data_IF_634425960454
#
_entry.id   IF_634425960454
#
_cell.length_a   1.000
_cell.length_b   1.000
_cell.length_c   1.000
_cell.angle_alpha   90.00
_cell.angle_beta   90.00
_cell.angle_gamma   90.00
#
_symmetry.space_group_name_H-M   'P 1'
#
loop_
_entity.id
_entity.type
_entity.pdbx_description
1 polymer ?
#
# COMPACT_ATOMS: atom_id res chain seq x y z
N UNK A 1 -45.68 -1.17 -7.80
CA UNK A 1 -44.50 -1.21 -6.70
C UNK A 1 -43.39 -2.26 -6.61
N UNK A 2 -43.11 -2.67 -7.72
CA UNK A 2 -41.93 -3.86 -7.93
C UNK A 2 -40.86 -2.93 -9.02
N UNK A 3 -41.34 -2.07 -9.85
CA UNK A 3 -40.27 -1.41 -10.90
C UNK A 3 -39.97 -0.33 -9.83
N UNK A 4 -40.38 0.35 -8.91
CA UNK A 4 -39.93 1.97 -8.66
C UNK A 4 -38.89 1.15 -7.04
N UNK A 5 -39.35 0.32 -6.67
CA UNK A 5 -38.14 -0.57 -5.78
C UNK A 5 -36.87 -0.56 -6.56
N UNK A 6 -37.08 -1.11 -7.67
CA UNK A 6 -35.92 -1.58 -8.86
C UNK A 6 -35.30 -0.58 -8.98
N UNK A 7 -36.04 0.62 -9.54
CA UNK A 7 -35.34 2.18 -9.76
C UNK A 7 -34.54 2.78 -8.72
N UNK A 8 -35.46 2.42 -7.95
CA UNK A 8 -34.93 2.67 -6.88
C UNK A 8 -33.20 2.11 -5.99
N UNK A 9 -33.16 0.69 -6.26
CA UNK A 9 -31.77 -0.05 -5.58
C UNK A 9 -31.04 0.40 -6.60
N UNK A 10 -31.12 0.34 -7.85
CA UNK A 10 -30.50 0.51 -9.48
C UNK A 10 -29.82 2.04 -9.16
N UNK A 11 -30.61 2.85 -9.07
CA UNK A 11 -30.28 4.61 -8.37
C UNK A 11 -29.51 4.50 -7.18
N UNK A 12 -29.43 3.47 -6.15
CA UNK A 12 -28.63 3.82 -5.00
C UNK A 12 -27.01 3.12 -4.89
N UNK A 13 -27.19 2.11 -6.36
CA UNK A 13 -26.26 1.68 -6.25
C UNK A 13 -25.21 2.19 -6.82
N UNK A 14 -25.48 3.60 -7.96
CA UNK A 14 -25.09 4.21 -8.78
C UNK A 14 -24.42 5.39 -7.59
N UNK A 15 -25.30 5.84 -6.99
CA UNK A 15 -25.64 7.46 -6.49
C UNK A 15 -24.41 6.87 -5.04
N UNK A 16 -24.49 6.24 -4.39
CA UNK A 16 -23.98 5.72 -2.48
C UNK A 16 -22.45 5.67 -2.75
N UNK A 17 -22.19 4.73 -3.95
CA UNK A 17 -20.41 5.09 -4.31
C UNK A 17 -20.01 6.53 -5.15
N UNK A 18 -20.76 7.45 -5.35
CA UNK A 18 -20.12 8.62 -6.18
C UNK A 18 -20.59 9.33 -5.42
N UNK A 19 -21.64 9.87 -4.03
CA UNK A 19 -21.53 10.92 -2.91
C UNK A 19 -20.27 10.22 -2.17
N UNK A 20 -20.95 8.83 -1.49
CA UNK A 20 -19.71 8.63 -0.68
C UNK A 20 -17.92 8.93 -0.86
N UNK A 21 -17.62 8.95 -2.16
CA UNK A 21 -15.90 9.47 -2.70
C UNK A 21 -16.33 10.99 -3.13
N UNK A 22 -17.13 11.71 -2.77
CA UNK A 22 -17.41 13.24 -3.38
C UNK A 22 -16.91 13.46 -1.98
N UNK A 23 -18.08 12.60 -0.72
CA UNK A 23 -17.84 13.11 0.81
C UNK A 23 -16.57 12.56 1.43
N UNK A 24 -16.21 11.61 1.05
CA UNK A 24 -14.55 11.63 1.47
C UNK A 24 -13.37 12.31 0.84
N UNK A 25 -13.66 13.01 -0.29
CA UNK A 25 -12.34 13.97 -0.47
C UNK A 25 -12.49 14.99 0.00
N UNK A 26 -13.92 15.49 0.28
CA UNK A 26 -14.53 16.52 0.39
C UNK A 26 -13.71 16.81 2.55
N UNK A 27 -14.01 15.60 2.96
CA UNK A 27 -13.36 15.25 4.34
C UNK A 27 -12.02 15.26 4.45
N UNK A 28 -11.06 14.86 3.63
CA UNK A 28 -9.84 14.73 3.58
C UNK A 28 -9.40 15.79 3.30
N UNK A 29 -9.59 16.90 2.30
CA UNK A 29 -9.40 18.29 2.39
C UNK A 29 -9.76 19.75 3.54
N UNK A 30 -10.95 19.32 4.07
CA UNK A 30 -11.18 20.03 5.25
C UNK A 30 -10.53 19.72 6.28
N UNK A 31 -10.42 18.61 6.51
CA UNK A 31 -9.25 17.96 7.56
C UNK A 31 -8.17 18.71 7.63
N UNK A 32 -7.40 18.37 6.22
CA UNK A 32 -5.88 18.88 6.83
C UNK A 32 -5.96 20.77 6.35
N UNK A 33 -6.84 21.48 5.83
CA UNK A 33 -7.20 23.08 5.68
C UNK A 33 -7.46 23.40 6.88
N UNK A 34 -7.98 22.56 8.18
CA UNK A 34 -8.61 22.91 9.55
C UNK A 34 -7.17 22.44 9.95
N UNK A 35 -6.01 22.23 10.03
CA UNK A 35 -4.68 21.97 10.79
C UNK A 35 -3.84 23.43 10.38
N UNK A 36 -4.40 23.80 9.15
CA UNK A 36 -3.29 25.02 9.29
C UNK A 36 -4.53 26.34 9.13
N UNK A 37 -5.38 26.46 9.22
CA UNK A 37 -6.55 27.26 9.85
C UNK A 37 -7.01 27.95 8.45
N UNK A 38 -6.64 27.48 7.47
CA UNK A 38 -7.07 28.09 6.31
C UNK A 38 -8.72 28.51 6.08
N UNK A 39 -9.56 29.55 5.56
CA UNK A 39 -10.71 30.10 5.62
C UNK A 39 -11.02 29.01 3.83
N UNK A 40 -10.42 28.85 2.79
CA UNK A 40 -10.69 28.45 1.90
C UNK A 40 -10.07 26.79 1.69
N UNK A 41 -11.40 26.06 1.42
CA UNK A 41 -10.99 24.52 1.35
C UNK A 41 -10.26 24.00 0.07
N UNK A 42 -9.59 23.48 0.14
CA UNK A 42 -8.11 22.68 -0.46
C UNK A 42 -7.28 23.56 -0.80
N UNK A 43 -6.54 24.72 -0.14
CA UNK A 43 -5.39 25.24 0.15
C UNK A 43 -4.48 24.36 0.77
N UNK A 44 -4.81 24.16 2.21
CA UNK A 44 -4.22 23.43 2.97
C UNK A 44 -3.67 22.23 2.74
N UNK A 45 -4.29 20.99 1.78
CA UNK A 45 -4.14 20.31 0.32
C UNK A 45 -3.02 20.88 -0.68
N UNK A 46 -3.14 21.90 -1.02
CA UNK A 46 -2.44 21.80 -1.85
C UNK A 46 -0.87 22.59 -1.04
N UNK A 47 -0.84 23.60 0.02
CA UNK A 47 0.24 23.54 0.83
C UNK A 47 0.93 22.22 1.54
N UNK A 48 0.22 21.25 2.02
CA UNK A 48 0.54 20.01 2.16
C UNK A 48 1.20 19.27 1.29
N UNK A 49 0.99 19.55 0.06
CA UNK A 49 1.43 18.73 -2.04
C UNK A 49 2.48 19.58 -1.66
N UNK A 50 2.76 21.07 -1.35
CA UNK A 50 3.80 21.33 -1.58
C UNK A 50 5.22 21.68 -1.07
N UNK A 51 4.81 21.35 0.39
CA UNK A 51 5.81 20.88 1.78
C UNK A 51 6.46 19.57 1.44
N UNK A 52 5.57 18.51 0.90
CA UNK A 52 5.96 17.27 0.77
C UNK A 52 6.60 17.24 -0.15
N UNK A 53 6.74 18.03 -1.41
CA UNK A 53 7.78 17.73 -2.43
C UNK A 53 8.73 18.75 -2.07
N UNK A 54 8.72 20.22 -1.44
CA UNK A 54 9.65 20.54 -0.83
C UNK A 54 10.69 20.01 0.24
N UNK A 55 10.06 18.84 0.90
CA UNK A 55 10.43 18.19 1.98
C UNK A 55 11.52 16.83 1.05
N UNK A 56 10.75 16.52 0.04
CA UNK A 56 11.61 15.64 -0.88
C UNK A 56 12.47 15.89 -2.02
N UNK A 57 12.16 17.09 -2.28
CA UNK A 57 13.70 17.84 -3.51
C UNK A 57 14.57 17.82 -2.01
N UNK A 58 14.80 18.52 -0.97
CA UNK A 58 15.89 18.24 0.08
C UNK A 58 16.27 17.54 0.41
N UNK A 59 15.18 16.69 0.89
CA UNK A 59 15.71 14.93 0.76
C UNK A 59 17.17 14.59 0.16
N UNK A 60 16.78 14.75 -1.48
CA UNK A 60 17.64 14.02 -3.01
C UNK A 60 18.93 14.74 -2.51
N UNK A 61 19.43 16.02 -1.35
CA UNK A 61 20.69 16.09 -1.19
C UNK A 61 22.02 16.28 0.03
N UNK A 62 22.73 15.86 -0.46
CA UNK A 62 23.89 15.10 0.18
C UNK A 62 23.65 15.87 2.22
N UNK A 63 23.55 17.47 1.96
CA UNK A 63 23.46 17.94 3.44
C UNK A 63 22.41 16.88 4.25
N UNK A 64 21.24 16.66 3.83
CA UNK A 64 19.68 15.95 4.30
C UNK A 64 19.93 14.54 5.02
N UNK A 65 20.96 14.32 4.04
CA UNK A 65 21.16 12.92 4.96
C UNK A 65 21.49 12.67 6.71
N UNK A 66 22.10 13.94 6.51
CA UNK A 66 22.18 14.10 8.34
C UNK A 66 21.67 14.38 8.98
N UNK A 67 19.94 15.30 8.76
CA UNK A 67 18.96 15.85 8.64
C UNK A 67 17.83 14.78 9.00
N UNK A 68 17.91 13.78 8.35
CA UNK A 68 16.75 12.36 8.07
C UNK A 68 16.91 11.39 9.36
N UNK A 69 19.07 11.13 9.31
CA UNK A 69 19.23 10.71 10.33
C UNK A 69 19.24 11.36 12.07
N UNK A 70 18.99 12.84 11.93
CA UNK A 70 18.33 13.29 13.23
C UNK A 70 17.71 12.95 13.57
N UNK A 71 16.55 13.02 12.83
CA UNK A 71 14.84 12.67 12.78
C UNK A 71 14.86 11.15 13.39
N UNK A 72 15.37 10.72 12.59
CA UNK A 72 14.70 8.99 12.93
C UNK A 72 15.54 9.24 14.16
N UNK A 73 16.60 9.38 14.46
CA UNK A 73 17.51 9.75 15.58
C UNK A 73 16.24 9.37 16.92
N UNK A 74 15.76 11.03 16.58
CA UNK A 74 14.98 11.58 17.92
C UNK A 74 14.03 10.52 17.54
N UNK A 75 12.97 10.28 16.99
CA UNK A 75 12.03 9.45 17.55
C UNK A 75 12.09 7.54 17.33
N UNK A 76 13.71 7.17 16.89
CA UNK A 76 13.94 5.74 17.83
C UNK A 76 14.35 5.96 18.91
N UNK A 77 14.51 6.89 19.74
CA UNK A 77 15.25 6.91 20.99
C UNK A 77 14.27 6.04 22.29
N UNK A 78 13.05 6.70 21.79
CA UNK A 78 12.04 5.93 23.07
C UNK A 78 11.24 4.38 22.34
N UNK A 79 11.12 3.15 22.90
CA UNK A 79 10.45 2.26 22.36
C UNK A 79 9.17 2.31 21.87
N UNK A 80 8.46 2.87 22.44
CA UNK A 80 7.45 2.65 21.62
C UNK A 80 6.78 3.83 20.27
N UNK A 81 7.95 5.09 20.56
CA UNK A 81 7.81 5.98 19.12
C UNK A 81 8.43 5.27 18.03
N UNK A 82 9.81 4.69 18.48
CA UNK A 82 10.33 3.89 17.45
C UNK A 82 9.58 3.24 17.03
N UNK A 83 8.81 1.57 17.51
CA UNK A 83 8.02 1.01 16.84
C UNK A 83 6.82 1.57 16.02
N UNK A 84 6.56 2.83 16.68
CA UNK A 84 5.45 3.31 15.55
C UNK A 84 5.60 4.18 14.02
N UNK A 85 6.86 4.60 14.63
CA UNK A 85 8.09 5.62 13.06
C UNK A 85 8.43 4.73 12.59
N UNK A 86 8.95 3.52 12.77
CA UNK A 86 9.65 2.50 12.03
C UNK A 86 8.34 1.48 11.14
N UNK A 87 6.97 0.94 11.62
CA UNK A 87 6.41 0.64 11.25
C UNK A 87 5.16 1.46 10.04
N UNK A 88 5.48 2.51 10.74
CA UNK A 88 4.77 3.10 9.56
C UNK A 88 5.37 3.63 8.01
N UNK A 89 6.39 3.66 8.57
CA UNK A 89 7.82 4.53 7.23
C UNK A 89 7.98 2.64 6.59
N UNK A 90 8.20 1.60 7.01
CA UNK A 90 8.44 0.51 6.44
C UNK A 90 7.10 0.12 5.75
N UNK A 91 6.11 0.68 6.23
CA UNK A 91 4.56 0.23 5.37
C UNK A 91 4.75 1.23 4.24
N UNK A 92 5.26 2.65 4.45
CA UNK A 92 4.65 3.63 3.15
C UNK A 92 6.42 3.15 2.45
N UNK A 93 7.31 2.69 2.75
CA UNK A 93 8.63 2.34 1.93
C UNK A 93 7.82 1.20 1.14
N UNK A 94 7.26 0.18 1.57
CA UNK A 94 7.00 -0.81 0.78
C UNK A 94 5.67 -0.58 -0.54
N UNK A 95 5.43 0.77 -0.74
CA UNK A 95 4.63 1.27 -1.44
C UNK A 95 4.94 2.17 -2.24
N UNK A 96 5.84 2.57 -1.77
CA UNK A 96 6.57 4.39 -2.83
C UNK A 96 8.06 3.82 -2.14
N UNK A 97 8.86 4.52 -3.43
CA UNK A 97 10.33 4.31 -3.50
C UNK A 97 11.10 3.39 -4.86
N UNK A 98 12.60 3.39 -4.54
CA UNK A 98 13.25 2.30 -5.67
C UNK A 98 13.20 1.25 -5.13
N UNK A 99 12.24 0.86 -4.48
CA UNK A 99 12.29 -0.44 -3.32
C UNK A 99 10.67 -1.15 -2.86
N UNK A 100 9.89 -0.57 -3.66
CA UNK A 100 8.86 -0.96 -4.01
C UNK A 100 8.70 -2.49 -3.48
N UNK A 101 8.21 -3.53 -2.19
CA UNK A 101 8.07 -4.56 -1.71
C UNK A 101 6.75 -5.45 -2.80
N UNK A 102 5.90 -4.88 -3.17
CA UNK A 102 4.74 -5.08 -4.16
C UNK A 102 4.62 -4.57 -5.86
N UNK A 103 6.13 -4.63 -6.34
CA UNK A 103 6.25 -4.62 -7.58
C UNK A 103 6.53 -5.60 -8.78
N UNK A 104 6.87 -6.87 -7.99
CA UNK A 104 6.94 -8.06 -8.32
C UNK A 104 5.73 -9.03 -8.39
N UNK A 105 4.10 -8.63 -9.09
CA UNK A 105 3.56 -10.28 -8.77
C UNK A 105 4.03 -11.39 -9.56
N UNK A 106 4.01 -12.07 -8.28
CA UNK A 106 4.12 -13.56 -8.78
C UNK A 106 2.68 -14.62 -8.37
N UNK A 107 3.20 -15.87 -8.96
CA UNK A 107 2.45 -17.02 -9.44
C UNK A 107 2.88 -18.07 -8.47
N UNK A 108 2.39 -18.38 -7.11
CA UNK A 108 3.40 -19.38 -6.27
C UNK A 108 2.67 -20.84 -6.33
N UNK A 109 3.24 -22.25 -6.97
CA UNK A 109 2.77 -23.21 -6.53
C UNK A 109 3.10 -23.69 -5.34
N UNK A 110 2.44 -23.87 -4.64
CA UNK A 110 2.05 -24.11 -3.31
C UNK A 110 2.23 -25.79 -2.72
N UNK A 111 1.79 -26.51 -3.92
CA UNK A 111 1.57 -28.01 -3.94
C UNK A 111 1.84 -28.46 -5.62
N UNK A 112 3.20 -28.83 -5.81
CA UNK A 112 3.05 -29.38 -7.24
C UNK A 112 1.90 -30.84 -7.68
N UNK A 113 2.46 -31.35 -6.57
CA UNK A 113 0.78 -32.74 -6.85
C UNK A 113 -0.65 -32.12 -7.16
N UNK A 114 -0.96 -31.31 -6.40
CA UNK A 114 -2.19 -30.67 -6.49
C UNK A 114 -2.88 -29.89 -7.47
N UNK A 115 -1.49 -29.19 -8.33
CA UNK A 115 -1.44 -27.98 -9.39
C UNK A 115 -1.94 -26.82 -8.39
N UNK A 116 -2.01 -26.43 -6.87
CA UNK A 116 -2.80 -25.65 -6.53
C UNK A 116 -1.41 -24.09 -6.21
N UNK A 117 -2.18 -22.78 -6.92
CA UNK A 117 -1.42 -22.00 -6.60
C UNK A 117 -1.99 -20.79 -6.23
N UNK A 118 -1.34 -19.40 -5.71
CA UNK A 118 -1.46 -18.74 -5.36
C UNK A 118 -0.80 -17.30 -5.46
N UNK A 119 -1.46 -16.60 -5.90
CA UNK A 119 -0.99 -15.26 -6.32
C UNK A 119 -0.76 -14.27 -5.20
N UNK A 120 0.73 -13.69 -5.23
CA UNK A 120 1.45 -12.56 -3.95
C UNK A 120 2.31 -11.75 -4.82
N UNK A 121 3.25 -10.95 -4.22
CA UNK A 121 4.23 -10.38 -4.32
C UNK A 121 5.54 -10.57 -3.98
N UNK A 122 6.89 -10.76 -4.76
CA UNK A 122 7.86 -10.88 -3.68
C UNK A 122 8.41 -9.80 -3.24
N UNK A 123 8.86 -9.70 -2.08
CA UNK A 123 8.88 -8.72 -1.15
C UNK A 123 10.52 -9.05 -0.79
N UNK A 124 11.26 -10.34 -0.78
CA UNK A 124 12.61 -10.07 -1.02
C UNK A 124 12.90 -11.59 -2.01
N UNK A 125 14.28 -11.53 -2.67
CA UNK A 125 14.29 -12.09 -3.91
C UNK A 125 15.55 -13.48 -3.47
N UNK A 126 15.79 -13.11 -2.15
CA UNK A 126 17.23 -14.04 -1.55
C UNK A 126 16.83 -13.84 0.46
N UNK A 127 17.24 -14.79 0.79
CA UNK A 127 16.87 -14.84 2.30
C UNK A 127 18.22 -15.68 2.85
N UNK A 128 19.46 -15.28 2.64
CA UNK A 128 20.88 -15.96 2.82
C UNK A 128 21.09 -14.81 4.28
N UNK A 129 20.75 -13.59 4.58
CA UNK A 129 20.66 -13.32 5.49
C UNK A 129 20.20 -13.42 6.97
N UNK A 130 19.25 -14.72 6.57
CA UNK A 130 18.67 -15.10 7.76
C UNK A 130 18.92 -16.59 7.47
N UNK A 131 20.23 -17.17 6.76
CA UNK A 131 20.56 -18.60 6.93
C UNK A 131 20.19 -18.93 5.76
N UNK A 132 18.70 -18.49 5.21
CA UNK A 132 17.88 -19.53 4.14
C UNK A 132 17.94 -19.03 2.56
N UNK A 133 19.29 -19.94 2.51
CA UNK A 133 19.14 -20.80 1.16
C UNK A 133 18.29 -20.84 -0.22
N UNK A 134 18.28 -20.37 -1.22
CA UNK A 134 17.58 -20.93 -2.37
C UNK A 134 16.29 -20.59 -2.45
N UNK A 135 15.67 -19.23 -1.36
CA UNK A 135 14.36 -19.07 -0.97
C UNK A 135 14.06 -17.67 -1.20
N UNK A 136 12.49 -17.39 -1.41
CA UNK A 136 12.45 -16.17 -1.14
C UNK A 136 10.94 -16.01 -0.36
N UNK A 137 11.20 -14.51 -0.03
CA UNK A 137 10.01 -14.05 0.68
C UNK A 137 8.77 -13.87 -0.14
N UNK A 138 7.54 -14.26 -0.28
CA UNK A 138 6.36 -13.83 -0.89
C UNK A 138 5.05 -13.61 0.10
N UNK A 139 5.15 -12.04 -0.19
CA UNK A 139 3.43 -11.65 0.67
C UNK A 139 2.08 -12.20 -0.21
N UNK A 140 1.42 -12.41 0.68
CA UNK A 140 0.07 -13.15 0.51
C UNK A 140 -1.11 -12.03 0.71
N UNK A 141 -1.59 -11.43 0.31
CA UNK A 141 -2.73 -10.18 0.41
C UNK A 141 -3.61 -11.47 0.61
N UNK A 142 -4.60 -10.95 1.60
CA UNK A 142 -6.36 -11.21 2.49
C UNK A 142 -7.12 -10.92 1.45
N UNK A 143 -8.05 -11.30 0.66
CA UNK A 143 -9.71 -11.06 0.33
C UNK A 143 -9.92 -10.28 1.17
N UNK A 144 -10.60 -8.92 1.23
CA UNK A 144 -11.41 -8.04 1.42
C UNK A 144 -10.86 -8.20 3.38
N UNK A 145 -9.52 -7.90 2.83
CA UNK A 145 -9.08 -7.50 4.28
C UNK A 145 -7.61 -6.47 4.30
N UNK A 146 -7.37 -5.77 4.80
CA UNK A 146 -5.43 -5.49 4.62
C UNK A 146 -4.57 -6.00 5.65
N UNK A 147 -4.66 -7.32 5.10
CA UNK A 147 -4.01 -8.33 5.81
C UNK A 147 -3.37 -9.23 4.81
N UNK A 148 -2.02 -9.74 5.45
CA UNK A 148 -1.62 -10.85 4.49
C UNK A 148 -0.71 -11.59 5.01
N UNK A 149 -0.30 -12.80 4.73
CA UNK A 149 0.35 -14.10 5.02
C UNK A 149 2.11 -13.72 4.09
N UNK A 150 3.15 -13.97 5.38
CA UNK A 150 3.97 -14.23 4.43
C UNK A 150 4.38 -15.41 4.29
N UNK A 151 4.79 -16.15 3.08
CA UNK A 151 5.55 -17.58 3.24
C UNK A 151 6.57 -17.70 2.23
N UNK A 152 7.22 -18.09 2.50
CA UNK A 152 8.71 -18.46 2.16
C UNK A 152 8.88 -19.94 1.75
N UNK A 153 9.36 -19.91 0.04
CA UNK A 153 8.88 -21.21 -0.67
C UNK A 153 10.23 -21.07 -1.39
N UNK A 154 10.49 -22.46 -2.29
CA UNK A 154 12.14 -22.39 -3.36
C UNK A 154 12.07 -21.54 -4.10
N UNK A 155 12.69 -20.86 -4.67
CA UNK A 155 12.69 -20.00 -6.08
C UNK A 155 11.85 -20.52 -7.28
N UNK A 156 12.44 -21.62 -7.44
CA UNK A 156 11.80 -22.79 -8.48
C UNK A 156 9.98 -22.57 -8.09
N UNK A 157 9.63 -22.71 -7.34
CA UNK A 157 7.70 -22.74 -7.00
C UNK A 157 7.61 -21.03 -7.47
N UNK A 158 7.93 -20.18 -7.88
CA UNK A 158 7.69 -18.89 -8.18
C UNK A 158 7.67 -18.49 -10.05
N UNK A 159 6.87 -17.90 -10.24
CA UNK A 159 6.55 -17.70 -11.38
C UNK A 159 6.19 -16.14 -11.55
N UNK A 160 7.32 -15.74 -12.38
CA UNK A 160 6.41 -13.92 -12.74
C UNK A 160 5.26 -13.76 -13.54
N UNK A 161 4.67 -13.09 -13.14
CA UNK A 161 3.34 -12.51 -13.81
C UNK A 161 3.61 -11.40 -14.31
N UNK A 162 3.06 -10.87 -15.56
CA UNK A 162 3.28 -9.50 -16.76
C UNK A 162 2.10 -8.42 -16.00
N UNK A 163 0.94 -8.66 -15.63
CA UNK A 163 -0.05 -7.51 -14.88
C UNK A 163 0.71 -6.69 -14.35
N UNK A 164 0.57 -5.79 -14.42
CA UNK A 164 0.31 -4.41 -13.41
C UNK A 164 0.19 -5.14 -11.80
N UNK A 165 1.11 -4.33 -11.15
CA UNK A 165 0.91 -4.63 -9.66
C UNK A 165 -0.25 -4.23 -8.88
N UNK A 166 -0.47 -3.36 -9.74
CA UNK A 166 -2.23 -2.64 -9.36
C UNK A 166 -3.26 -3.54 -9.61
N UNK A 167 -3.36 -3.59 -10.58
CA UNK A 167 -4.83 -4.93 -11.18
C UNK A 167 -4.46 -6.21 -10.54
N UNK A 168 -3.24 -6.77 -10.14
CA UNK A 168 -3.27 -7.94 -9.47
C UNK A 168 -3.37 -7.61 -8.21
N UNK A 169 -3.28 -6.97 -7.06
CA UNK A 169 -3.84 -6.20 -6.35
C UNK A 169 -5.22 -6.07 -5.82
N UNK A 170 -5.65 -5.27 -6.66
CA UNK A 170 -7.34 -4.89 -7.04
C UNK A 170 -7.94 -6.60 -7.04
N UNK A 171 -7.02 -7.15 -8.12
CA UNK A 171 -7.51 -8.80 -8.17
C UNK A 171 -7.35 -9.65 -6.90
N UNK A 172 -6.79 -9.72 -6.39
CA UNK A 172 -6.88 -10.30 -4.75
C UNK A 172 -7.37 -10.12 -3.65
N UNK A 173 -7.38 -8.49 -3.81
CA UNK A 173 -8.36 -8.52 -2.68
C UNK A 173 -9.67 -8.07 -3.31
N UNK A 174 -10.24 -8.11 -4.84
CA UNK A 174 -11.58 -8.33 -4.20
C UNK A 174 -11.43 -10.24 -4.11
N UNK A 175 -11.18 -10.98 -4.39
CA UNK A 175 -11.06 -12.44 -4.26
C UNK A 175 -11.45 -13.08 -5.32
N UNK A 176 -10.96 -12.22 -6.40
CA UNK A 176 -10.71 -12.77 -7.75
C UNK A 176 -11.85 -12.28 -8.33
N UNK A 177 -12.57 -11.34 -8.28
CA UNK A 177 -14.07 -10.91 -8.91
C UNK A 177 -14.19 -10.28 -9.82
N UNK A 178 -12.81 -8.93 -9.90
CA UNK A 178 -12.46 -7.60 -10.57
C UNK A 178 -11.01 -7.93 -11.35
N UNK A 179 -10.59 -7.98 -12.54
CA UNK A 179 -9.52 -7.41 -12.48
C UNK A 179 -9.31 -6.25 -13.49
#
# INVERSE_FOLDING_TARGET
MKRITKYFFEGLLVLVPLVATIYVIYAVFTKIDSIFKFSIPGIGFLVTVLIIIVVGFISSNFITKRLVKLVDTIFTKLPLTKMIYTSIKDLIGAFVGDKKSFDKPVLVTISPESNIQVIGFVTKDNLNNLGISDKVAVYLPQSYNFAGNLIVVSSEQVTPLSAESGDIMAFIVSGGVTA
#
